data_IF_193477835557
#
_entry.id   IF_193477835557
#
_cell.length_a   1.000
_cell.length_b   1.000
_cell.length_c   1.000
_cell.angle_alpha   90.00
_cell.angle_beta   90.00
_cell.angle_gamma   90.00
#
_symmetry.space_group_name_H-M   'P 1'
#
loop_
_entity.id
_entity.type
_entity.pdbx_description
1 polymer ?
#
# COMPACT_ATOMS: atom_id res chain seq x y z
N UNK A 1 -7.89 6.23 10.07
CA UNK A 1 -7.28 4.50 9.96
C UNK A 1 -6.62 4.02 9.10
N UNK A 2 -6.45 4.35 7.84
CA UNK A 2 -5.64 4.22 7.16
C UNK A 2 -3.89 4.45 7.55
N UNK A 3 -3.69 5.35 7.69
CA UNK A 3 -2.65 6.31 8.75
C UNK A 3 -1.98 5.14 9.55
N UNK A 4 -2.61 4.44 10.50
CA UNK A 4 -2.49 3.18 11.17
C UNK A 4 -1.42 2.48 10.32
N UNK A 5 -2.03 2.11 8.86
CA UNK A 5 -1.33 1.35 7.63
C UNK A 5 -0.63 1.72 6.92
N UNK A 6 -0.39 3.16 6.88
CA UNK A 6 0.24 3.53 5.62
C UNK A 6 1.52 4.10 6.70
N UNK A 7 1.38 4.56 7.79
CA UNK A 7 2.39 5.88 8.13
C UNK A 7 3.66 4.41 8.81
N UNK A 8 3.48 3.32 9.43
CA UNK A 8 4.75 2.57 9.56
C UNK A 8 5.11 1.82 8.53
N UNK A 9 4.46 1.79 7.13
CA UNK A 9 5.06 1.51 5.97
C UNK A 9 5.84 2.25 5.54
N UNK A 10 5.16 3.46 5.16
CA UNK A 10 6.33 4.39 4.97
C UNK A 10 7.45 4.62 5.85
N UNK A 11 7.34 4.57 6.92
CA UNK A 11 8.41 5.20 8.06
C UNK A 11 10.23 3.97 7.60
N UNK A 12 9.08 2.54 7.29
CA UNK A 12 10.46 1.18 7.44
C UNK A 12 10.31 0.98 6.00
N UNK A 13 9.39 1.10 5.00
CA UNK A 13 9.61 0.38 3.66
C UNK A 13 10.15 1.72 2.59
N UNK A 14 9.46 2.59 3.04
CA UNK A 14 8.97 3.64 1.76
C UNK A 14 10.92 3.83 0.91
N UNK A 15 11.79 3.89 1.99
CA UNK A 15 13.31 4.06 1.42
C UNK A 15 14.02 2.99 0.94
N UNK A 16 13.50 1.77 0.82
CA UNK A 16 13.53 0.17 -0.18
C UNK A 16 12.94 0.35 -0.61
N UNK A 17 11.77 0.70 -1.52
CA UNK A 17 11.25 0.59 -2.94
C UNK A 17 12.15 1.55 -3.90
N UNK A 18 11.94 1.16 -4.98
CA UNK A 18 12.52 1.81 -6.17
C UNK A 18 11.53 3.06 -6.35
N UNK A 19 12.39 3.57 -7.42
CA UNK A 19 11.54 4.97 -7.73
C UNK A 19 10.23 4.67 -8.47
N UNK A 20 10.22 3.83 -9.47
CA UNK A 20 9.28 3.47 -9.40
C UNK A 20 8.09 3.00 -8.56
N UNK A 21 8.24 2.31 -7.61
CA UNK A 21 7.47 1.67 -6.63
C UNK A 21 6.86 2.65 -5.73
N UNK A 22 8.01 4.09 -5.68
CA UNK A 22 7.68 5.18 -4.88
C UNK A 22 6.75 6.05 -5.32
N UNK A 23 6.36 6.29 -6.86
CA UNK A 23 6.08 6.53 -7.73
C UNK A 23 4.72 6.17 -7.67
N UNK A 24 4.28 4.88 -7.54
CA UNK A 24 2.99 4.18 -7.68
C UNK A 24 2.37 3.98 -6.10
N UNK A 25 3.07 4.46 -4.61
CA UNK A 25 2.63 4.81 -3.75
C UNK A 25 1.88 5.52 -3.30
N UNK A 26 3.08 6.62 -4.05
CA UNK A 26 2.30 8.32 -4.35
C UNK A 26 1.28 8.25 -4.84
N UNK A 27 1.07 7.89 -5.74
CA UNK A 27 -0.06 7.83 -6.89
C UNK A 27 -1.38 7.00 -5.91
N UNK A 28 -0.78 6.11 -5.41
CA UNK A 28 -1.91 5.27 -5.05
C UNK A 28 -2.62 5.85 -3.67
N UNK A 29 -2.09 6.86 -2.57
CA UNK A 29 -2.36 7.45 -2.13
C UNK A 29 -3.32 8.85 -2.23
N UNK A 30 -2.89 8.92 -3.46
CA UNK A 30 -4.14 9.72 -3.63
C UNK A 30 -5.39 9.16 -4.24
N UNK A 31 -6.09 8.17 -4.17
CA UNK A 31 -7.30 7.52 -4.51
C UNK A 31 -8.19 7.42 -3.10
N UNK A 32 -9.19 7.46 -3.28
CA UNK A 32 -10.21 6.91 -2.02
C UNK A 32 -9.77 6.43 -1.05
N UNK A 33 -9.93 6.83 0.47
CA UNK A 33 -10.29 5.91 1.09
C UNK A 33 -10.75 4.14 0.97
N UNK A 34 -11.76 4.70 0.43
CA UNK A 34 -12.74 3.71 0.35
C UNK A 34 -12.20 2.59 -1.19
N UNK A 35 -11.33 2.91 -1.50
CA UNK A 35 -10.89 2.27 -2.87
C UNK A 35 -9.86 1.41 -2.29
N UNK A 36 -9.11 1.98 -1.20
CA UNK A 36 -7.94 1.85 -0.56
C UNK A 36 -7.96 0.54 -0.05
N UNK A 37 -8.99 0.52 0.81
CA UNK A 37 -9.67 -0.57 1.73
C UNK A 37 -10.03 -1.46 0.82
N UNK A 38 -10.81 -1.59 0.33
CA UNK A 38 -10.86 -2.47 -0.87
C UNK A 38 -9.71 -3.44 -1.43
N UNK A 39 -8.91 -2.69 -1.80
CA UNK A 39 -7.46 -3.22 -2.36
C UNK A 39 -7.01 -3.99 -1.13
N UNK A 40 -6.52 -3.40 0.14
CA UNK A 40 -5.88 -3.87 1.14
C UNK A 40 -6.27 -4.59 2.09
N UNK A 41 -7.57 -3.80 2.49
CA UNK A 41 -8.22 -4.93 3.14
C UNK A 41 -9.45 -6.21 2.84
N UNK A 42 -10.05 -5.57 1.91
CA UNK A 42 -11.35 -6.36 1.44
C UNK A 42 -11.16 -7.45 0.46
N UNK A 43 -9.72 -7.36 -0.30
CA UNK A 43 -8.96 -7.79 -1.23
C UNK A 43 -9.77 -7.76 -2.45
N UNK A 44 -10.37 -7.06 -2.31
CA UNK A 44 -10.87 -6.44 -4.26
C UNK A 44 -9.87 -6.56 -4.67
N UNK A 45 -10.04 -6.66 -6.84
CA UNK A 45 -9.75 -6.73 -7.81
C UNK A 45 -8.60 -5.09 -7.52
N UNK A 46 -6.96 -5.37 -7.62
CA UNK A 46 -6.60 -4.16 -7.51
C UNK A 46 -6.15 -3.51 -9.16
N UNK A 47 -5.93 -2.33 -9.58
CA UNK A 47 -5.74 -2.21 -10.65
C UNK A 47 -4.05 -2.47 -10.94
N UNK A 48 -4.26 -2.74 -12.49
CA UNK A 48 -2.87 -3.32 -12.57
C UNK A 48 -1.73 -2.27 -12.11
N UNK A 49 -1.57 -0.92 -12.37
CA UNK A 49 -0.63 -0.05 -12.23
C UNK A 49 -0.27 -0.03 -10.64
N UNK A 50 -1.72 -0.02 -10.02
CA UNK A 50 -1.26 0.16 -8.47
C UNK A 50 -0.61 -1.82 -7.27
N UNK A 51 -0.86 -2.75 -8.55
CA UNK A 51 -1.11 -3.97 -8.42
C UNK A 51 0.06 -4.59 -7.10
N UNK A 52 1.56 -4.25 -7.78
CA UNK A 52 2.14 -4.54 -7.33
C UNK A 52 2.59 -3.67 -5.98
N UNK A 53 2.46 -2.05 -5.73
CA UNK A 53 2.55 -1.96 -4.73
C UNK A 53 1.74 -2.31 -3.85
N UNK A 54 0.47 -2.55 -3.99
CA UNK A 54 -0.80 -3.05 -3.39
C UNK A 54 -0.39 -4.57 -2.65
N UNK A 55 0.27 -5.07 -3.30
CA UNK A 55 0.98 -6.97 -2.74
C UNK A 55 2.45 -5.82 -1.53
N UNK A 56 2.89 -5.15 -1.98
CA UNK A 56 4.23 -5.32 -1.30
C UNK A 56 3.68 -4.55 0.21
N UNK A 57 2.29 -3.78 0.03
CA UNK A 57 1.34 -3.02 1.18
C UNK A 57 1.30 -4.61 2.28
N UNK A 58 0.43 -5.19 1.81
CA UNK A 58 -0.56 -6.15 1.90
C UNK A 58 0.46 -7.07 2.72
N UNK A 59 1.59 -7.49 1.53
CA UNK A 59 2.86 -8.26 2.44
C UNK A 59 3.28 -8.13 3.87
N UNK A 60 3.81 -6.49 3.79
CA UNK A 60 4.37 -6.09 5.04
C UNK A 60 3.22 -5.93 6.28
N UNK A 61 1.71 -5.69 5.82
CA UNK A 61 0.64 -5.80 7.08
C UNK A 61 0.84 -7.24 7.70
N UNK A 62 0.93 -8.60 6.59
CA UNK A 62 0.47 -9.37 7.21
C UNK A 62 2.08 -9.87 7.86
N UNK A 63 2.90 -9.54 7.89
CA UNK A 63 4.56 -9.92 7.91
C UNK A 63 5.07 -9.45 9.15
N UNK A 64 4.46 -8.00 9.66
CA UNK A 64 4.56 -6.83 10.87
C UNK A 64 4.03 -6.78 11.68
N UNK A 65 2.65 -7.13 11.62
CA UNK A 65 1.32 -7.17 12.31
C UNK A 65 1.20 -8.52 13.19
N UNK A 66 1.38 -8.52 14.07
CA UNK A 66 1.25 -9.62 14.78
C UNK A 66 0.33 -9.55 16.16
#
# INVERSE_FOLDING_TARGET
MLDLVFTPFVEERFTELNQEDKVSFLELLDNNDVDLMDWIINEKPTPREFNNIVIQVKDYLKHERK
#
